data_IF_463785216874
#
_entry.id   IF_463785216874
#
_cell.length_a   1.000
_cell.length_b   1.000
_cell.length_c   1.000
_cell.angle_alpha   90.00
_cell.angle_beta   90.00
_cell.angle_gamma   90.00
#
_symmetry.space_group_name_H-M   'P 1'
#
loop_
_entity.id
_entity.type
_entity.pdbx_description
1 polymer ?
#
# COMPACT_ATOMS: atom_id res chain seq x y z
N UNK A 1 6.23 10.34 -10.67
CA UNK A 1 6.38 11.24 -9.47
C UNK A 1 6.21 9.78 -8.49
N UNK A 2 7.25 9.88 -7.48
CA UNK A 2 7.07 8.49 -6.56
C UNK A 2 6.99 8.86 -5.36
N UNK A 3 5.88 8.85 -4.08
CA UNK A 3 5.42 9.61 -3.06
C UNK A 3 5.60 8.21 -1.89
N UNK A 4 5.75 8.76 -1.13
CA UNK A 4 6.23 8.31 0.74
C UNK A 4 5.89 8.54 1.54
N UNK A 5 4.41 8.71 2.12
CA UNK A 5 4.04 9.00 3.38
C UNK A 5 4.38 7.97 4.42
N UNK A 6 4.77 8.89 5.79
CA UNK A 6 5.13 8.47 6.66
C UNK A 6 4.34 8.98 7.93
N UNK A 7 3.21 8.17 8.35
CA UNK A 7 2.26 8.41 9.57
C UNK A 7 3.05 8.41 10.91
N UNK A 8 2.42 9.41 11.95
CA UNK A 8 2.76 9.97 13.17
C UNK A 8 3.04 8.08 14.02
N UNK A 9 4.53 8.04 14.87
CA UNK A 9 4.87 6.84 15.76
C UNK A 9 5.78 5.93 14.87
N UNK A 10 5.98 6.12 13.73
CA UNK A 10 6.17 5.02 13.00
C UNK A 10 7.96 4.59 12.25
N UNK A 11 8.72 4.55 14.14
CA UNK A 11 10.34 4.83 14.17
C UNK A 11 10.94 3.71 13.41
N UNK A 12 11.06 3.28 12.48
CA UNK A 12 11.73 2.18 12.12
C UNK A 12 11.90 2.95 10.62
N UNK A 13 13.30 2.79 9.61
CA UNK A 13 13.89 3.00 8.40
C UNK A 13 12.74 2.37 7.69
N UNK A 14 12.66 3.17 6.81
CA UNK A 14 11.82 2.57 5.56
C UNK A 14 12.46 2.63 4.51
N UNK A 15 13.14 0.89 3.94
CA UNK A 15 13.54 0.79 3.02
C UNK A 15 12.44 0.84 1.28
N UNK A 16 13.15 1.66 0.04
CA UNK A 16 12.21 1.66 -0.83
C UNK A 16 13.13 1.21 -2.12
N UNK A 17 12.50 0.62 -2.64
CA UNK A 17 13.03 -0.48 -4.00
C UNK A 17 11.93 -0.10 -5.20
N UNK A 18 12.65 0.10 -6.60
CA UNK A 18 11.99 0.30 -7.67
C UNK A 18 12.71 -0.81 -8.81
N UNK A 19 11.38 -2.17 -8.92
CA UNK A 19 11.63 -2.85 -9.58
C UNK A 19 10.55 -2.06 -11.46
N UNK A 20 11.71 -2.34 -11.94
CA UNK A 20 12.00 -1.87 -13.64
C UNK A 20 11.18 -2.84 -13.72
N UNK A 21 10.24 -2.95 -15.07
CA UNK A 21 9.61 -4.19 -15.99
C UNK A 21 10.46 -4.46 -16.58
N UNK A 22 10.34 -5.41 -17.35
CA UNK A 22 11.10 -6.28 -18.34
C UNK A 22 11.32 -4.63 -19.51
N UNK A 23 12.88 -4.65 -19.89
CA UNK A 23 12.89 -3.84 -20.94
C UNK A 23 13.00 -2.28 -20.63
N UNK A 24 12.74 -2.06 -19.47
CA UNK A 24 12.69 -0.40 -19.28
C UNK A 24 13.96 0.15 -18.60
N UNK A 25 14.60 1.08 -18.72
CA UNK A 25 16.08 1.52 -18.49
C UNK A 25 15.16 2.42 -17.59
N UNK A 26 16.06 2.62 -16.20
CA UNK A 26 15.67 3.61 -15.61
C UNK A 26 16.86 4.81 -16.00
N UNK A 27 16.40 6.25 -16.06
CA UNK A 27 17.17 7.47 -16.50
C UNK A 27 17.39 8.53 -15.89
N UNK A 28 16.52 8.35 -14.94
CA UNK A 28 16.54 9.49 -13.54
C UNK A 28 16.06 8.96 -12.75
N UNK A 29 16.92 8.96 -11.06
CA UNK A 29 16.45 8.67 -9.73
C UNK A 29 17.08 7.59 -9.44
N UNK A 30 17.12 7.04 -8.23
CA UNK A 30 17.93 6.13 -7.49
C UNK A 30 16.50 4.67 -7.55
N UNK A 31 17.07 3.72 -7.92
CA UNK A 31 16.17 2.20 -7.81
C UNK A 31 16.23 1.58 -6.17
N UNK A 32 17.41 2.54 -5.67
CA UNK A 32 16.72 1.89 -3.93
C UNK A 32 17.09 2.91 -3.15
N UNK A 33 16.40 3.48 -2.27
CA UNK A 33 16.98 4.65 -1.07
C UNK A 33 16.05 3.71 0.15
N UNK A 34 16.51 4.88 1.02
CA UNK A 34 15.85 4.55 2.63
C UNK A 34 15.49 6.63 2.71
N UNK A 35 14.59 6.27 3.88
CA UNK A 35 13.93 6.97 4.67
C UNK A 35 14.35 6.38 6.08
N UNK A 36 15.27 7.26 6.27
CA UNK A 36 15.55 7.33 7.34
C UNK A 36 14.97 7.47 9.26
N UNK A 37 14.55 7.26 9.87
CA UNK A 37 13.69 7.01 11.07
C UNK A 37 13.85 8.32 11.62
N UNK A 38 13.28 8.80 12.39
CA UNK A 38 12.96 10.95 13.02
C UNK A 38 12.93 11.67 12.44
N UNK A 39 13.10 11.85 11.07
CA UNK A 39 12.32 12.61 10.09
C UNK A 39 10.75 13.06 10.51
N UNK A 40 10.21 13.78 11.10
CA UNK A 40 9.03 13.62 11.66
C UNK A 40 7.66 13.15 10.12
N UNK A 41 6.56 13.29 10.71
CA UNK A 41 5.28 13.32 9.80
C UNK A 41 6.00 13.72 8.66
N UNK A 42 5.66 13.30 7.84
CA UNK A 42 6.08 13.60 6.27
C UNK A 42 6.38 12.85 5.16
N UNK A 43 6.15 13.83 3.74
CA UNK A 43 6.13 12.73 2.16
C UNK A 43 7.46 13.25 2.17
N UNK A 44 8.11 12.35 1.51
CA UNK A 44 9.39 12.51 0.61
C UNK A 44 8.72 11.76 -0.70
N UNK A 45 8.97 12.78 -1.71
CA UNK A 45 8.77 12.64 -3.46
C UNK A 45 9.82 12.69 -3.77
N UNK A 46 10.12 11.74 -4.98
CA UNK A 46 10.98 11.35 -5.41
C UNK A 46 11.09 11.38 -6.87
N UNK A 47 11.49 11.75 -7.78
CA UNK A 47 11.38 12.11 -9.28
C UNK A 47 12.26 11.12 -9.88
N UNK A 48 11.63 10.17 -10.91
CA UNK A 48 11.99 8.98 -11.74
C UNK A 48 11.78 9.14 -13.25
N UNK A 49 12.70 8.95 -14.20
CA UNK A 49 12.70 9.07 -15.39
C UNK A 49 12.71 7.16 -15.74
N UNK A 50 12.02 7.02 -16.45
CA UNK A 50 11.96 5.74 -16.81
C UNK A 50 11.71 5.50 -18.61
N UNK A 51 12.53 5.33 -19.13
CA UNK A 51 12.17 4.96 -20.40
C UNK A 51 12.21 3.45 -20.97
N UNK A 52 11.85 3.12 -22.43
CA UNK A 52 11.64 1.97 -22.82
C UNK A 52 11.01 2.17 -24.73
N UNK A 53 11.46 1.08 -24.98
CA UNK A 53 11.65 0.74 -27.07
C UNK A 53 10.50 1.50 -27.33
N UNK A 54 10.77 2.47 -28.27
CA UNK A 54 9.38 3.43 -28.71
C UNK A 54 8.13 2.38 -29.75
N UNK A 55 7.44 2.65 -29.23
CA UNK A 55 6.23 1.75 -29.79
C UNK A 55 6.12 0.37 -28.97
N UNK A 56 6.61 -0.10 -27.75
CA UNK A 56 6.83 -1.46 -27.18
C UNK A 56 6.56 -1.29 -25.80
N UNK A 57 5.28 -0.38 -25.50
CA UNK A 57 5.11 -0.68 -23.76
C UNK A 57 5.26 -2.08 -23.20
N UNK A 58 5.87 -1.95 -22.13
CA UNK A 58 6.15 -3.26 -21.13
C UNK A 58 5.18 -3.88 -21.03
N UNK A 59 4.97 -5.08 -21.00
CA UNK A 59 4.16 -5.94 -20.25
C UNK A 59 3.91 -6.16 -18.62
N UNK A 60 4.74 -5.45 -17.71
CA UNK A 60 4.88 -5.67 -16.65
C UNK A 60 4.77 -4.34 -15.87
N UNK A 61 4.33 -3.93 -15.06
CA UNK A 61 4.35 -2.75 -13.96
C UNK A 61 5.10 -1.94 -13.53
N UNK A 62 5.44 -1.32 -13.12
CA UNK A 62 6.89 -0.29 -12.50
C UNK A 62 6.19 -0.54 -10.77
N UNK A 63 6.98 -1.34 -10.38
CA UNK A 63 6.15 -1.28 -8.94
C UNK A 63 7.35 -0.87 -7.99
N UNK A 64 6.63 -0.02 -7.00
CA UNK A 64 7.59 0.57 -6.53
C UNK A 64 7.00 -0.07 -4.77
N UNK A 65 8.20 -0.70 -3.81
CA UNK A 65 7.95 -1.07 -2.54
C UNK A 65 8.72 -0.57 -1.90
N UNK A 66 7.73 -0.17 -0.46
CA UNK A 66 8.18 -0.06 0.38
C UNK A 66 8.63 -0.88 1.77
N UNK A 67 9.77 -1.47 2.21
CA UNK A 67 9.67 -2.47 3.07
C UNK A 67 10.36 -1.80 4.56
N UNK A 68 9.70 -1.92 5.66
CA UNK A 68 10.61 -1.68 7.01
C UNK A 68 10.20 -2.59 7.78
N UNK A 69 11.07 -2.73 8.45
CA UNK A 69 10.91 -3.61 9.86
C UNK A 69 11.41 -2.98 11.34
N UNK A 70 10.32 -3.67 11.96
CA UNK A 70 10.84 -2.91 13.71
C UNK A 70 10.42 -3.66 14.59
N UNK A 71 11.46 -3.96 15.88
CA UNK A 71 10.90 -5.05 16.40
C UNK A 71 10.12 -6.15 17.34
N UNK A 72 9.19 -5.58 16.78
CA UNK A 72 7.83 -6.59 16.75
C UNK A 72 6.86 -6.05 15.81
N UNK A 73 7.19 -5.57 14.43
CA UNK A 73 6.73 -5.61 13.31
C UNK A 73 6.99 -5.41 11.84
N UNK A 74 6.71 -5.88 10.92
CA UNK A 74 6.95 -5.60 10.02
C UNK A 74 6.14 -4.86 8.60
N UNK A 75 6.30 -3.60 7.78
CA UNK A 75 5.42 -3.18 7.05
C UNK A 75 5.78 -3.58 5.78
N UNK A 76 5.22 -3.65 4.91
CA UNK A 76 5.51 -4.14 3.51
C UNK A 76 3.99 -3.31 2.66
N UNK A 77 4.25 -2.71 1.57
CA UNK A 77 3.31 -1.51 1.12
C UNK A 77 3.87 -1.55 -0.38
N UNK A 78 3.23 -1.48 -1.27
CA UNK A 78 3.39 -1.78 -2.91
C UNK A 78 2.75 -0.85 -3.52
N UNK A 79 3.40 0.04 -4.38
CA UNK A 79 2.60 0.89 -5.34
C UNK A 79 2.78 0.42 -6.77
N UNK A 80 1.61 0.47 -7.82
CA UNK A 80 1.94 -0.40 -9.02
C UNK A 80 1.92 1.47 -10.05
N UNK A 81 3.14 0.82 -11.02
CA UNK A 81 2.06 1.87 -12.22
C UNK A 81 2.36 1.44 -13.64
N UNK A 82 1.28 0.92 -14.06
CA UNK A 82 1.39 0.69 -15.63
C UNK A 82 1.32 1.20 -16.77
N UNK A 83 2.27 0.77 -17.51
CA UNK A 83 1.75 1.57 -19.00
C UNK A 83 0.93 1.21 -19.97
N UNK A 84 -0.11 1.86 -19.58
CA UNK A 84 -1.31 1.93 -21.64
C UNK A 84 -2.00 0.94 -20.84
N UNK A 85 -2.04 -0.02 -19.57
CA UNK A 85 -3.26 -1.12 -19.87
C UNK A 85 -3.72 -0.78 -18.84
N UNK A 86 -4.89 -0.63 -19.10
CA UNK A 86 -6.61 -0.68 -17.91
C UNK A 86 -6.11 -1.23 -16.43
N UNK A 87 -5.92 -0.40 -16.06
CA UNK A 87 -6.54 -0.78 -14.27
C UNK A 87 -7.24 -2.60 -14.19
N UNK A 88 -6.52 -3.41 -13.79
CA UNK A 88 -7.46 -4.64 -13.44
C UNK A 88 -7.71 -4.35 -12.11
N UNK A 89 -8.63 -4.17 -11.27
CA UNK A 89 -9.12 -4.55 -9.78
C UNK A 89 -8.45 -5.30 -9.41
N UNK A 90 -8.01 -5.69 -8.53
CA UNK A 90 -7.86 -7.10 -8.20
C UNK A 90 -8.67 -7.79 -7.63
N UNK A 91 -8.92 -8.88 -7.71
CA UNK A 91 -9.97 -9.44 -7.58
C UNK A 91 -10.09 -9.81 -5.80
N UNK A 92 -11.16 -8.61 -5.20
CA UNK A 92 -11.61 -8.66 -4.23
C UNK A 92 -11.38 -10.29 -3.72
N UNK A 93 -10.84 -10.56 -2.88
CA UNK A 93 -11.13 -12.20 -2.07
C UNK A 93 -12.31 -12.50 -1.64
N UNK A 94 -13.18 -13.41 -2.22
CA UNK A 94 -14.78 -13.77 -2.45
C UNK A 94 -14.20 -14.02 -0.74
N UNK A 95 -15.64 -13.57 0.74
CA UNK A 95 -15.35 -14.08 1.57
C UNK A 95 -15.76 -15.77 1.55
N UNK A 96 -14.64 -16.80 2.47
CA UNK A 96 -15.04 -17.86 2.15
C UNK A 96 -15.47 -18.51 3.60
N UNK A 97 -15.65 -17.54 4.27
CA UNK A 97 -15.98 -17.62 6.09
C UNK A 97 -17.82 -17.84 5.88
N UNK A 98 -18.79 -18.27 7.25
CA UNK A 98 -19.76 -18.41 7.39
C UNK A 98 -20.31 -16.75 7.33
N UNK A 99 -21.35 -17.12 6.79
CA UNK A 99 -22.42 -15.66 6.51
C UNK A 99 -22.44 -15.43 8.22
N UNK A 100 -22.01 -14.04 8.54
CA UNK A 100 -22.04 -13.58 9.55
C UNK A 100 -23.72 -13.13 10.00
N UNK A 101 -24.28 -13.76 10.92
CA UNK A 101 -25.72 -12.86 12.12
C UNK A 101 -26.29 -11.50 11.59
N UNK A 102 -27.09 -11.17 10.85
CA UNK A 102 -27.13 -9.58 10.61
C UNK A 102 -27.51 -8.69 11.93
N UNK A 103 -27.26 -9.54 13.15
CA UNK A 103 -27.37 -9.08 13.87
C UNK A 103 -25.83 -8.21 14.50
N UNK A 104 -24.84 -8.93 14.19
CA UNK A 104 -23.64 -7.97 14.02
C UNK A 104 -23.39 -7.19 13.04
N UNK A 105 -24.11 -7.03 11.63
CA UNK A 105 -23.76 -5.99 10.53
C UNK A 105 -24.34 -4.74 10.57
N UNK A 106 -25.31 -4.66 11.71
CA UNK A 106 -26.01 -3.09 12.14
C UNK A 106 -25.12 -2.73 13.21
N UNK A 107 -24.07 -1.93 12.56
CA UNK A 107 -23.66 -0.88 13.56
C UNK A 107 -24.72 0.00 13.70
N UNK A 108 -25.38 -0.04 14.21
CA UNK A 108 -26.56 1.39 15.25
C UNK A 108 -26.31 1.22 16.73
N UNK A 109 -25.35 1.90 17.50
CA UNK A 109 -25.40 1.71 18.78
C UNK A 109 -26.61 2.43 18.92
N UNK A 110 -27.66 1.18 19.81
CA UNK A 110 -28.18 1.77 21.09
C UNK A 110 -28.54 0.50 21.85
N UNK A 111 -28.66 0.41 23.39
CA UNK A 111 -28.85 -0.58 24.00
C UNK A 111 -30.04 -0.25 24.57
N UNK A 112 -31.03 -1.12 24.08
CA UNK A 112 -32.55 -1.13 24.26
C UNK A 112 -32.74 -2.49 25.09
N UNK A 113 -32.43 -2.30 26.62
CA UNK A 113 -33.75 -2.75 27.27
C UNK A 113 -34.09 -4.27 27.33
N UNK A 114 -33.54 -4.58 28.52
CA UNK A 114 -34.53 -5.39 29.45
C UNK A 114 -35.33 -5.24 31.39
N UNK A 115 -35.74 -4.06 31.51
CA UNK A 115 -36.85 -4.09 32.93
C UNK A 115 -36.51 -5.50 33.17
N UNK A 116 -36.56 -5.31 33.97
CA UNK A 116 -36.13 -7.23 35.38
C UNK A 116 -37.76 -6.55 36.41
N UNK A 117 -38.54 -7.47 36.01
CA UNK A 117 -39.62 -7.30 36.62
C UNK A 117 -39.41 -8.32 37.95
N UNK A 118 -39.05 -8.51 39.06
CA UNK A 118 -39.00 -9.49 39.90
C UNK A 118 -39.95 -9.12 40.57
N UNK A 119 -40.68 -10.32 41.52
CA UNK A 119 -42.27 -10.98 41.61
C UNK A 119 -43.39 -10.47 42.41
#
# INVERSE_FOLDING_TARGET
MAEVERRAGFEAPVEVRLSLPAGATLTEGAAAFTVPAGVGEGVRSVPYGVAFEAGTPPSEDLVLVAHAEGASFGVHAEARHRFGRTLALEPQPVPTGPELPAVLMTADGTPSGSTDEEP
#
